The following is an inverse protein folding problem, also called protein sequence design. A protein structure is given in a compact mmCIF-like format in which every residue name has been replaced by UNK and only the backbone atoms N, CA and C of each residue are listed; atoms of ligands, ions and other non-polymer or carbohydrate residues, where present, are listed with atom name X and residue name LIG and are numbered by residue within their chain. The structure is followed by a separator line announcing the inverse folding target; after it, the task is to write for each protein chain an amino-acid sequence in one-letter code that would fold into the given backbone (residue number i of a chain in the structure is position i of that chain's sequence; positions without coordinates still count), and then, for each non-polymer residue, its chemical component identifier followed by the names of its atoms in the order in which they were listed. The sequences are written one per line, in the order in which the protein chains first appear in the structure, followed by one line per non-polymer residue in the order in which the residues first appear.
data_IF_863375508831
#
_entry.id   IF_863375508831
#
_cell.length_a   1.000
_cell.length_b   1.000
_cell.length_c   1.000
_cell.angle_alpha   90.00
_cell.angle_beta   90.00
_cell.angle_gamma   90.00
#
_symmetry.space_group_name_H-M   'P 1'
#
loop_
_entity.id
_entity.type
_entity.pdbx_description
1 polymer ?
#
# COMPACT_ATOMS: atom_id res chain seq x y z
N UNK A 1 27.60 25.75 4.23
CA UNK A 1 28.54 25.10 5.50
C UNK A 1 28.17 24.18 6.24
N UNK A 2 27.90 22.95 6.38
CA UNK A 2 27.69 21.86 6.87
C UNK A 2 28.19 21.70 8.18
N UNK A 3 27.50 21.64 9.41
CA UNK A 3 28.36 20.97 10.50
C UNK A 3 28.36 19.79 10.44
N UNK A 4 29.63 19.13 10.43
CA UNK A 4 30.08 17.80 10.51
C UNK A 4 29.51 16.69 11.29
N UNK A 5 29.11 15.58 10.77
CA UNK A 5 28.44 14.34 11.78
C UNK A 5 29.38 14.03 12.27
N UNK A 6 29.26 13.45 13.78
CA UNK A 6 29.93 12.06 14.54
C UNK A 6 29.42 10.82 15.12
N UNK A 7 30.10 9.89 14.83
CA UNK A 7 30.15 8.73 14.73
C UNK A 7 29.03 7.94 13.95
N UNK A 8 29.81 6.26 12.91
CA UNK A 8 29.52 5.30 13.68
C UNK A 8 28.82 4.13 12.63
N UNK A 9 30.19 4.67 10.88
CA UNK A 9 29.95 3.43 10.32
C UNK A 9 28.98 2.85 9.20
N UNK A 10 28.25 4.10 8.10
CA UNK A 10 27.55 3.30 7.43
C UNK A 10 28.39 3.16 6.07
N UNK A 11 28.25 1.76 5.39
CA UNK A 11 29.82 1.36 4.40
C UNK A 11 28.58 1.68 2.88
N UNK A 12 28.69 3.03 2.41
CA UNK A 12 27.90 3.86 1.36
C UNK A 12 28.55 4.35 1.22
N UNK A 13 29.91 4.47 0.34
CA UNK A 13 30.63 5.44 0.31
C UNK A 13 30.09 5.73 -1.17
N UNK A 14 30.57 7.04 -1.18
CA UNK A 14 29.91 7.64 -2.76
C UNK A 14 28.42 7.29 -2.86
N UNK A 15 27.15 8.18 -2.42
CA UNK A 15 25.80 8.79 -3.03
C UNK A 15 25.47 9.82 -2.91
N UNK A 16 25.28 10.58 -4.11
CA UNK A 16 24.60 11.87 -4.23
C UNK A 16 23.55 12.31 -3.15
N UNK A 17 23.93 13.44 -1.85
CA UNK A 17 22.75 14.08 -2.10
C UNK A 17 21.47 14.30 -2.21
N UNK A 18 21.14 13.25 -1.80
CA UNK A 18 19.60 13.21 -2.19
C UNK A 18 18.89 13.67 -1.32
N UNK A 19 18.27 15.21 -1.61
CA UNK A 19 17.33 15.62 -0.36
C UNK A 19 16.10 14.84 -0.65
N UNK A 20 15.75 14.16 0.41
CA UNK A 20 14.65 13.11 0.22
C UNK A 20 13.50 14.08 1.47
N UNK A 21 12.41 14.53 1.17
CA UNK A 21 11.53 15.61 1.22
C UNK A 21 11.19 14.67 2.45
N UNK A 22 11.00 15.15 3.93
CA UNK A 22 10.54 14.69 5.22
C UNK A 22 8.46 14.78 4.65
N UNK A 23 8.76 13.67 5.64
CA UNK A 23 7.32 12.66 5.52
C UNK A 23 6.84 13.06 6.72
N UNK A 24 7.59 14.05 7.87
CA UNK A 24 6.80 14.57 9.27
C UNK A 24 5.57 15.32 8.78
N UNK A 25 4.62 15.41 10.10
CA UNK A 25 3.59 15.69 9.88
C UNK A 25 2.41 15.48 8.34
N UNK A 26 2.70 14.68 7.82
CA UNK A 26 1.99 13.81 6.66
C UNK A 26 0.82 13.63 6.97
N UNK A 27 -0.32 13.56 5.96
CA UNK A 27 -1.92 12.74 6.51
C UNK A 27 -1.64 11.45 5.84
N UNK A 28 -2.06 10.06 6.27
CA UNK A 28 -1.40 8.73 5.31
C UNK A 28 -2.57 8.03 6.10
N UNK A 29 -2.89 7.24 4.81
CA UNK A 29 -4.00 6.31 4.79
C UNK A 29 -2.83 5.10 4.07
N UNK A 30 -2.80 4.14 5.10
CA UNK A 30 -2.25 3.04 4.79
C UNK A 30 -2.95 1.70 4.69
N UNK A 31 -2.99 0.81 4.40
CA UNK A 31 -3.96 -0.80 4.41
C UNK A 31 -2.92 -1.66 4.46
N UNK A 32 -3.57 -2.62 4.95
CA UNK A 32 -2.59 -4.07 4.81
C UNK A 32 -1.85 -3.57 6.38
N UNK A 33 -2.44 -3.44 7.25
CA UNK A 33 -1.21 -3.10 8.34
C UNK A 33 -1.23 -4.00 9.68
N UNK A 34 -2.07 -4.91 9.52
CA UNK A 34 -2.34 -6.19 10.88
C UNK A 34 -1.08 -6.54 10.76
N UNK A 35 -0.31 -7.06 9.17
CA UNK A 35 1.30 -7.52 9.79
C UNK A 35 1.84 -7.45 8.12
N UNK A 36 3.30 -8.23 8.10
CA UNK A 36 3.95 -7.67 6.74
C UNK A 36 4.48 -6.83 6.95
N UNK A 37 4.03 -5.86 5.31
CA UNK A 37 5.11 -4.77 5.05
C UNK A 37 4.39 -3.37 5.35
N UNK A 38 3.32 -4.04 5.39
CA UNK A 38 2.05 -2.76 5.95
C UNK A 38 2.42 -2.31 7.03
N UNK A 39 2.51 -3.36 8.00
CA UNK A 39 2.71 -3.18 9.58
C UNK A 39 3.98 -2.31 9.59
N UNK A 40 4.50 -3.01 8.94
CA UNK A 40 6.34 -2.46 9.25
C UNK A 40 6.28 -0.96 8.67
N UNK A 41 5.53 -0.70 7.69
CA UNK A 41 5.52 0.78 7.21
C UNK A 41 5.07 1.58 8.32
N UNK A 42 4.31 0.90 8.83
CA UNK A 42 3.09 2.37 9.58
C UNK A 42 4.12 2.23 10.70
N UNK A 43 4.57 1.63 11.43
CA UNK A 43 5.93 1.35 12.45
C UNK A 43 7.16 2.30 12.63
N UNK A 44 7.45 2.16 11.25
CA UNK A 44 8.28 3.33 10.64
C UNK A 44 7.63 4.60 10.51
N UNK A 45 6.54 4.64 9.57
CA UNK A 45 6.00 5.99 9.69
C UNK A 45 5.53 7.17 11.00
N UNK A 46 5.24 5.72 12.01
CA UNK A 46 4.85 6.46 13.46
C UNK A 46 5.80 6.86 14.20
N UNK A 47 7.48 6.90 13.96
CA UNK A 47 8.86 6.95 14.60
C UNK A 47 9.11 8.22 13.72
N UNK A 48 8.77 8.70 12.40
CA UNK A 48 9.25 9.59 11.72
C UNK A 48 7.89 10.68 11.69
N UNK A 49 7.13 10.59 12.75
CA UNK A 49 5.44 12.09 13.05
C UNK A 49 4.86 11.47 12.09
N UNK A 50 4.27 10.69 11.47
CA UNK A 50 3.22 10.87 10.15
C UNK A 50 1.83 11.08 11.11
N UNK A 51 0.83 12.01 10.41
CA UNK A 51 0.00 11.13 10.86
C UNK A 51 -1.13 10.25 10.07
N UNK A 52 -1.56 9.01 10.68
CA UNK A 52 -2.01 7.91 10.13
C UNK A 52 -3.34 7.67 10.58
N UNK A 53 -4.01 6.73 9.31
CA UNK A 53 -4.68 5.68 9.31
C UNK A 53 -4.84 4.90 8.94
N UNK A 54 -5.01 3.65 9.81
CA UNK A 54 -4.68 2.17 9.09
C UNK A 54 -5.80 1.32 8.91
N UNK A 55 -5.86 0.53 7.96
CA UNK A 55 -7.28 -0.47 7.55
C UNK A 55 -6.05 -2.17 6.90
N UNK A 56 -7.07 -2.95 7.36
CA UNK A 56 -6.80 -4.18 6.62
C UNK A 56 -7.57 -4.66 5.44
N UNK A 57 -7.79 -5.53 5.23
CA UNK A 57 -8.76 -6.74 4.74
C UNK A 57 -9.65 -7.28 5.50
N UNK A 58 -10.90 -7.44 5.16
CA UNK A 58 -11.53 -8.16 5.91
C UNK A 58 -11.91 -9.89 5.64
N UNK A 59 -12.43 -10.44 6.05
CA UNK A 59 -12.16 -11.66 5.82
C UNK A 59 -13.23 -11.68 4.76
N UNK A 60 -14.17 -10.96 4.51
CA UNK A 60 -15.79 -11.14 3.99
C UNK A 60 -15.12 -11.04 2.55
N UNK A 61 -15.20 -11.77 1.78
CA UNK A 61 -15.14 -11.18 0.32
C UNK A 61 -16.56 -10.00 -0.18
N UNK A 62 -16.14 -9.84 -1.47
CA UNK A 62 -16.75 -8.89 -2.07
C UNK A 62 -17.31 -7.63 -1.66
N UNK A 63 -16.45 -6.67 -1.07
CA UNK A 63 -16.58 -5.43 -0.51
C UNK A 63 -16.54 -4.72 -1.95
N UNK A 64 -18.06 -3.40 -1.71
CA UNK A 64 -18.68 -2.57 -2.57
C UNK A 64 -17.32 -1.32 -3.01
N UNK A 65 -17.46 -0.87 -3.69
CA UNK A 65 -16.86 0.24 -4.01
C UNK A 65 -17.12 1.79 -3.08
N UNK A 66 -18.76 1.39 -2.52
CA UNK A 66 -19.59 2.38 -1.47
C UNK A 66 -18.73 1.83 -0.13
N UNK A 67 -18.53 1.17 -0.07
CA UNK A 67 -17.60 0.18 1.63
C UNK A 67 -16.69 1.36 1.48
N UNK A 68 -15.62 1.11 0.44
CA UNK A 68 -14.12 1.63 0.26
C UNK A 68 -14.08 3.54 0.54
N UNK A 69 -15.26 3.76 -0.33
CA UNK A 69 -16.11 5.42 -0.24
C UNK A 69 -15.64 5.75 1.29
N UNK A 70 -16.22 5.37 1.76
CA UNK A 70 -17.00 5.46 3.48
C UNK A 70 -16.20 5.24 4.16
N UNK A 71 -14.89 4.07 4.39
CA UNK A 71 -13.84 4.47 4.91
C UNK A 71 -12.63 5.40 4.97
N UNK A 72 -12.59 5.68 3.58
CA UNK A 72 -11.91 6.50 2.85
C UNK A 72 -12.16 8.37 3.18
N UNK A 73 -13.68 8.11 3.16
CA UNK A 73 -14.27 9.79 4.17
C UNK A 73 -14.17 9.51 5.32
N UNK A 74 -14.22 8.35 5.74
CA UNK A 74 -14.05 8.34 7.51
C UNK A 74 -12.44 8.60 8.01
N UNK A 75 -11.58 8.31 7.25
CA UNK A 75 -10.01 8.54 6.96
C UNK A 75 -10.01 9.75 7.16
N UNK A 76 -10.24 10.46 6.24
CA UNK A 76 -9.30 11.59 5.91
C UNK A 76 -10.47 12.98 6.62
N UNK A 77 -11.79 12.45 7.10
CA UNK A 77 -12.16 13.69 8.35
C UNK A 77 -11.50 13.35 9.74
N UNK A 78 -11.31 12.27 9.74
CA UNK A 78 -10.42 12.00 10.98
C UNK A 78 -8.61 12.59 10.86
N UNK A 79 -8.20 12.18 9.57
CA UNK A 79 -6.83 13.38 9.74
C UNK A 79 -6.99 14.87 9.36
N UNK A 80 -8.18 15.31 8.99
CA UNK A 80 -8.51 16.51 8.89
C UNK A 80 -8.03 16.72 7.06
N UNK A 81 -8.11 15.90 6.27
CA UNK A 81 -7.71 15.80 4.86
C UNK A 81 -6.64 14.62 5.01
N UNK A 82 -5.63 15.03 3.44
CA UNK A 82 -5.09 13.18 2.96
C UNK A 82 -4.19 13.67 2.37
N UNK A 83 -2.97 13.38 2.63
CA UNK A 83 -1.78 13.57 1.51
C UNK A 83 -1.24 12.60 0.68
N UNK A 84 -1.69 11.30 1.22
CA UNK A 84 -1.20 10.23 0.68
C UNK A 84 -1.87 8.61 0.95
N UNK A 85 -1.74 7.88 0.20
CA UNK A 85 -2.71 6.13 -0.07
C UNK A 85 -1.61 5.86 -0.15
N UNK A 86 -0.91 4.91 1.06
CA UNK A 86 0.12 3.56 0.84
C UNK A 86 -0.72 1.90 0.72
N UNK A 87 -0.98 1.49 -0.25
CA UNK A 87 -1.80 0.66 -0.50
C UNK A 87 -1.05 -0.63 -0.57
N UNK A 88 -0.62 -1.47 0.71
CA UNK A 88 0.02 -2.24 0.78
C UNK A 88 -0.95 -3.74 0.92
N UNK A 89 -2.27 -3.78 1.08
CA UNK A 89 -3.63 -4.68 0.85
C UNK A 89 -2.70 -5.88 0.07
N UNK A 90 -2.64 -7.17 0.16
CA UNK A 90 -3.14 -8.30 -0.94
C UNK A 90 -3.14 -9.03 -0.45
N UNK A 91 -3.55 -10.38 -0.75
CA UNK A 91 -3.82 -11.64 -0.68
C UNK A 91 -2.98 -12.52 -1.62
N UNK A 92 -2.24 -13.78 -1.19
CA UNK A 92 -1.57 -14.61 -1.73
C UNK A 92 -2.20 -15.83 -1.64
N UNK A 93 -2.27 -16.46 -2.57
CA UNK A 93 -2.53 -18.03 -2.65
C UNK A 93 -2.09 -18.85 -3.67
N UNK A 94 -1.44 -19.88 -3.03
CA UNK A 94 -0.34 -21.09 -3.50
C UNK A 94 -1.64 -21.96 -4.09
N UNK A 95 -1.62 -22.58 -5.54
CA UNK A 95 -2.44 -23.82 -6.17
C UNK A 95 -1.31 -24.12 -7.03
N UNK A 96 -1.54 -25.64 -7.39
CA UNK A 96 -1.78 -25.77 -8.36
C UNK A 96 -2.50 -25.43 -9.75
N UNK A 97 -1.69 -25.14 -11.07
CA UNK A 97 -2.73 -24.33 -11.56
C UNK A 97 -4.33 -24.65 -12.09
N UNK A 98 -4.07 -26.60 -11.92
CA UNK A 98 -5.02 -27.39 -12.27
C UNK A 98 -6.07 -27.32 -11.64
N UNK A 99 -5.74 -26.70 -10.09
CA UNK A 99 -6.76 -27.29 -8.97
C UNK A 99 -7.29 -25.77 -8.39
N UNK A 100 -6.58 -24.99 -9.13
CA UNK A 100 -7.08 -23.15 -8.56
C UNK A 100 -8.89 -22.93 -8.26
N UNK A 101 -9.64 -22.56 -6.70
CA UNK A 101 -10.57 -23.05 -6.93
C UNK A 101 -11.29 -21.58 -6.82
N UNK A 102 -12.08 -21.18 -7.93
CA UNK A 102 -12.68 -20.52 -8.62
C UNK A 102 -13.10 -19.08 -7.44
N UNK A 103 -13.68 -19.66 -6.00
CA UNK A 103 -13.35 -18.90 -5.00
C UNK A 103 -12.11 -18.19 -4.57
N UNK A 104 -11.06 -19.07 -5.14
CA UNK A 104 -9.61 -18.24 -4.36
C UNK A 104 -9.65 -17.73 -5.68
N UNK A 105 -9.82 -17.57 -6.97
CA UNK A 105 -9.71 -16.59 -7.79
C UNK A 105 -10.67 -15.15 -7.86
N UNK A 106 -11.83 -15.40 -7.44
CA UNK A 106 -12.59 -14.88 -6.91
C UNK A 106 -12.29 -13.60 -5.72
N UNK A 107 -11.45 -14.18 -4.54
CA UNK A 107 -11.17 -13.72 -3.60
C UNK A 107 -9.69 -12.88 -4.11
N UNK A 108 -8.79 -13.24 -4.89
CA UNK A 108 -7.79 -12.60 -5.64
C UNK A 108 -7.80 -11.45 -6.29
N UNK A 109 -8.84 -11.84 -7.29
CA UNK A 109 -9.66 -10.13 -7.62
C UNK A 109 -10.09 -9.35 -7.52
N UNK A 110 -10.98 -9.76 -6.01
CA UNK A 110 -11.68 -8.88 -4.80
C UNK A 110 -10.74 -8.23 -4.36
N UNK A 111 -9.14 -8.84 -3.84
CA UNK A 111 -8.32 -7.65 -3.06
C UNK A 111 -7.58 -7.12 -3.65
N UNK A 112 -7.09 -7.62 -4.46
CA UNK A 112 -5.78 -7.23 -5.35
C UNK A 112 -5.97 -6.15 -6.67
N UNK A 113 -7.11 -6.45 -7.25
CA UNK A 113 -7.51 -6.00 -8.38
C UNK A 113 -8.43 -4.65 -7.81
N UNK A 114 -9.53 -5.38 -7.51
CA UNK A 114 -11.02 -4.09 -6.95
C UNK A 114 -10.65 -3.46 -6.16
N UNK A 115 -9.52 -4.07 -5.15
CA UNK A 115 -9.54 -3.19 -3.60
C UNK A 115 -8.58 -2.13 -4.23
N UNK A 116 -7.60 -2.58 -5.10
CA UNK A 116 -6.42 -1.29 -5.77
C UNK A 116 -7.62 -0.07 -6.36
N UNK A 117 -8.05 -0.46 -6.96
CA UNK A 117 -8.88 0.26 -8.02
C UNK A 117 -9.89 1.50 -6.94
N UNK A 118 -10.61 0.65 -6.33
CA UNK A 118 -11.86 1.44 -5.65
C UNK A 118 -10.95 1.99 -4.07
N UNK A 119 -9.50 1.63 -3.90
CA UNK A 119 -9.19 2.56 -3.17
C UNK A 119 -8.73 3.79 -3.99
N UNK A 120 -8.08 3.92 -4.62
CA UNK A 120 -7.39 4.76 -5.66
C UNK A 120 -8.48 5.81 -5.91
N UNK A 121 -9.63 4.93 -6.71
CA UNK A 121 -10.93 5.97 -6.88
C UNK A 121 -12.10 7.05 -5.35
N UNK A 122 -11.41 6.20 -4.69
CA UNK A 122 -11.45 6.66 -3.65
C UNK A 122 -11.01 7.94 -2.62
N UNK A 123 -9.47 7.52 -3.02
CA UNK A 123 -8.76 8.39 -2.73
C UNK A 123 -8.65 9.50 -3.27
N UNK A 124 -8.52 9.19 -4.97
CA UNK A 124 -8.16 10.30 -5.84
C UNK A 124 -8.67 11.83 -5.80
N UNK A 125 -10.09 11.73 -5.44
CA UNK A 125 -10.84 12.76 -5.37
C UNK A 125 -9.99 14.41 -4.16
N UNK A 126 -9.32 13.56 -3.16
CA UNK A 126 -8.44 14.40 -2.23
C UNK A 126 -7.09 15.18 -2.71
N UNK A 127 -6.86 13.92 -3.58
CA UNK A 127 -5.52 14.56 -4.07
C UNK A 127 -5.08 15.08 -5.40
N UNK A 128 -6.34 15.39 -5.77
CA UNK A 128 -6.42 16.00 -7.42
C UNK A 128 -6.16 17.23 -7.54
N UNK A 129 -6.89 18.09 -6.24
CA UNK A 129 -6.47 19.60 -6.67
C UNK A 129 -5.21 20.06 -6.05
N UNK A 130 -5.08 19.31 -4.71
CA UNK A 130 -3.95 19.66 -4.07
C UNK A 130 -2.84 18.97 -4.12
N UNK A 131 -2.21 18.19 -4.90
CA UNK A 131 -1.72 16.79 -5.28
C UNK A 131 -1.08 16.09 -3.85
N UNK A 132 -0.42 15.58 -4.32
CA UNK A 132 -0.36 14.15 -3.02
C UNK A 132 0.20 12.82 -4.04
N UNK A 133 0.56 11.90 -3.08
CA UNK A 133 1.10 10.59 -3.40
C UNK A 133 -0.24 9.03 -3.57
N UNK A 134 -0.37 8.03 -4.65
CA UNK A 134 -1.11 6.80 -4.42
C UNK A 134 0.07 6.34 -5.13
N UNK A 135 0.80 5.41 -3.76
CA UNK A 135 1.68 4.28 -4.04
C UNK A 135 0.43 2.80 -3.88
N UNK A 136 0.79 2.17 -4.91
CA UNK A 136 0.04 0.68 -4.38
C UNK A 136 1.68 -0.40 -4.63
N UNK A 137 1.45 -1.37 -4.13
CA UNK A 137 2.53 -2.48 -3.86
C UNK A 137 1.78 -3.66 -4.78
N UNK A 138 3.07 -3.29 -5.91
CA UNK A 138 3.52 -4.47 -7.09
C UNK A 138 4.24 -5.74 -6.79
N UNK A 139 4.49 -6.18 -7.50
CA UNK A 139 5.52 -7.27 -7.53
C UNK A 139 5.90 -7.70 -8.56
N UNK A 140 7.22 -8.00 -8.25
CA UNK A 140 8.51 -8.61 -9.19
C UNK A 140 7.74 -10.03 -9.82
N UNK A 141 6.97 -10.58 -9.23
CA UNK A 141 6.34 -12.36 -9.57
C UNK A 141 5.02 -11.84 -10.69
N UNK A 142 5.06 -10.54 -11.06
CA UNK A 142 3.89 -10.14 -12.05
C UNK A 142 4.47 -10.16 -13.16
N UNK A 143 6.21 -9.87 -13.54
CA UNK A 143 7.41 -10.44 -15.00
C UNK A 143 7.88 -11.48 -14.74
N UNK A 144 8.09 -11.69 -13.15
CA UNK A 144 9.20 -13.39 -13.10
C UNK A 144 8.41 -14.32 -12.37
N UNK A 145 7.24 -14.75 -12.96
CA UNK A 145 6.23 -15.79 -11.92
C UNK A 145 7.16 -16.97 -11.86
N UNK A 146 6.62 -17.76 -10.70
CA UNK A 146 7.11 -18.60 -9.67
C UNK A 146 5.87 -19.67 -9.95
N UNK A 147 6.26 -21.57 -10.19
CA UNK A 147 5.50 -22.39 -10.09
C UNK A 147 4.36 -22.44 -8.55
N UNK A 148 3.04 -22.28 -9.13
CA UNK A 148 1.98 -22.43 -7.98
C UNK A 148 1.57 -21.11 -7.60
N UNK A 149 2.02 -19.93 -8.56
CA UNK A 149 1.32 -18.29 -8.49
C UNK A 149 0.50 -17.59 -9.56
N UNK A 150 0.27 -18.41 -10.32
CA UNK A 150 -0.48 -18.04 -11.88
C UNK A 150 -1.32 -17.25 -12.21
N UNK A 151 -2.62 -17.28 -11.76
CA UNK A 151 -2.66 -16.86 -10.23
C UNK A 151 -2.78 -15.25 -9.79
N UNK A 152 -2.04 -15.42 -8.75
CA UNK A 152 -0.84 -14.38 -8.01
C UNK A 152 -0.66 -13.38 -9.28
N UNK A 153 0.07 -13.81 -9.83
CA UNK A 153 1.15 -13.71 -10.39
C UNK A 153 0.32 -12.49 -11.76
N UNK A 154 -1.08 -12.91 -12.20
CA UNK A 154 -1.51 -12.76 -13.15
C UNK A 154 -2.48 -11.11 -12.50
N UNK A 155 -3.25 -11.24 -11.06
CA UNK A 155 -3.74 -10.62 -10.63
C UNK A 155 -2.54 -9.39 -10.02
N UNK A 156 -1.10 -9.51 -10.06
CA UNK A 156 -0.42 -8.29 -9.69
C UNK A 156 0.44 -7.91 -10.84
N UNK A 157 0.18 -8.60 -11.64
CA UNK A 157 0.29 -7.74 -13.30
C UNK A 157 -0.47 -6.79 -13.60
N UNK A 158 -1.97 -6.37 -12.70
CA UNK A 158 -3.15 -5.97 -12.93
C UNK A 158 -3.04 -4.67 -12.21
N UNK A 159 -1.73 -4.35 -11.24
CA UNK A 159 -1.18 -3.40 -10.60
C UNK A 159 -0.35 -2.45 -10.69
#
# INVERSE_FOLDING_TARGET
MCPKAAHGDCPLEETACHIIPSITGKRILITGCASGIGKATAEVFAAHGVHMVICDIQDKAGQTRSEFHAVVEAAVRFLGGLDSLIHSSGYIHQDVAESIAESEIDRMLDVNIKGTIFMNQAVFPYLKTRGGTILNFGSDLASEPLPLLAHYSASKGAV
#
